data_IF_268044734394
#
_entry.id   IF_268044734394
#
_cell.length_a   1.000
_cell.length_b   1.000
_cell.length_c   1.000
_cell.angle_alpha   90.00
_cell.angle_beta   90.00
_cell.angle_gamma   90.00
#
_symmetry.space_group_name_H-M   'P 1'
#
loop_
_entity.id
_entity.type
_entity.pdbx_description
1 polymer ?
#
# COMPACT_ATOMS: atom_id res chain seq x y z
N UNK A 1 -16.64 29.46 21.75
CA UNK A 1 -15.15 29.87 20.63
C UNK A 1 -15.22 28.56 19.64
N UNK A 2 -15.25 28.65 18.52
CA UNK A 2 -15.52 28.35 17.26
C UNK A 2 -14.02 27.90 16.82
N UNK A 3 -13.52 26.49 16.62
CA UNK A 3 -12.46 26.08 15.81
C UNK A 3 -12.67 25.44 14.55
N UNK A 4 -11.95 26.56 13.63
CA UNK A 4 -12.30 26.38 12.04
C UNK A 4 -11.26 24.91 12.35
N UNK A 5 -11.27 23.57 11.32
CA UNK A 5 -10.78 22.47 11.04
C UNK A 5 -10.44 22.77 9.80
N UNK A 6 -9.54 23.45 9.39
CA UNK A 6 -9.49 23.64 7.68
C UNK A 6 -9.36 22.45 7.03
N UNK A 7 -9.52 21.94 6.04
CA UNK A 7 -10.19 20.95 5.03
C UNK A 7 -8.91 20.91 3.92
N UNK A 8 -8.40 19.73 4.01
CA UNK A 8 -7.00 19.49 2.98
C UNK A 8 -7.88 18.61 1.91
N UNK A 9 -8.08 18.33 1.13
CA UNK A 9 -8.35 17.93 -0.34
C UNK A 9 -7.65 17.15 -0.71
N UNK A 10 -7.17 16.08 -0.87
CA UNK A 10 -6.64 14.80 -1.64
C UNK A 10 -6.56 14.82 -2.90
N UNK A 11 -5.36 15.78 -3.76
CA UNK A 11 -5.23 15.83 -5.03
C UNK A 11 -4.13 14.49 -5.13
N UNK A 12 -4.15 13.29 -5.61
CA UNK A 12 -3.00 12.46 -6.08
C UNK A 12 -2.75 13.27 -7.35
N UNK A 13 -1.44 13.99 -7.16
CA UNK A 13 -0.61 14.56 -7.90
C UNK A 13 0.01 13.40 -8.48
N UNK A 14 -0.69 13.02 -9.97
CA UNK A 14 -0.31 12.30 -11.85
C UNK A 14 1.21 12.66 -11.93
N UNK A 15 1.76 12.35 -11.12
CA UNK A 15 3.37 12.24 -11.72
C UNK A 15 3.31 12.04 -13.69
N UNK A 16 3.72 13.21 -14.14
CA UNK A 16 3.01 13.05 -15.41
C UNK A 16 4.86 12.40 -15.89
N UNK A 17 4.52 11.73 -16.67
CA UNK A 17 5.23 10.88 -17.91
C UNK A 17 5.63 11.90 -18.81
N UNK A 18 6.41 12.60 -19.02
CA UNK A 18 6.40 13.36 -20.61
C UNK A 18 6.37 12.21 -21.81
N UNK A 19 5.60 12.16 -22.25
CA UNK A 19 5.29 11.61 -23.86
C UNK A 19 5.06 13.14 -25.00
N UNK A 20 6.44 13.11 -25.02
CA UNK A 20 6.82 14.14 -26.33
C UNK A 20 6.07 12.79 -27.57
N UNK A 21 5.66 13.93 -28.57
CA UNK A 21 5.31 12.90 -29.63
C UNK A 21 3.98 13.63 -30.23
N UNK A 22 3.30 14.51 -29.90
CA UNK A 22 2.51 14.88 -31.80
C UNK A 22 2.59 16.13 -31.56
N UNK A 23 2.76 16.72 -32.66
CA UNK A 23 2.88 18.24 -32.52
C UNK A 23 1.19 18.49 -33.72
N UNK A 24 0.63 19.39 -32.45
CA UNK A 24 -0.54 20.18 -33.21
C UNK A 24 -0.19 21.49 -33.39
N UNK A 25 -0.16 21.65 -34.72
CA UNK A 25 -0.34 22.93 -35.54
C UNK A 25 -1.48 23.67 -35.45
N UNK A 26 -2.07 24.22 -34.86
CA UNK A 26 -3.27 25.21 -35.30
C UNK A 26 -3.47 26.19 -36.37
N UNK A 27 -3.69 25.78 -37.62
CA UNK A 27 -4.92 27.08 -38.33
C UNK A 27 -5.89 26.85 -38.74
N UNK A 28 -6.49 28.15 -38.62
CA UNK A 28 -8.28 28.67 -39.25
C UNK A 28 -7.89 28.69 -40.71
N UNK A 29 -8.58 28.32 -41.58
CA UNK A 29 -8.93 28.51 -42.52
C UNK A 29 -9.52 27.55 -43.65
N UNK A 30 -10.49 27.08 -44.38
CA UNK A 30 -10.50 27.04 -45.95
C UNK A 30 -11.78 26.45 -46.17
N UNK A 31 -12.79 26.59 -46.22
CA UNK A 31 -14.03 25.59 -47.25
C UNK A 31 -13.41 24.99 -48.07
N UNK A 32 -14.03 23.68 -48.11
CA UNK A 32 -14.67 23.18 -49.46
C UNK A 32 -15.32 22.20 -49.45
N UNK A 33 -16.45 21.58 -49.99
CA UNK A 33 -16.97 20.15 -49.94
C UNK A 33 -16.46 19.05 -50.74
N UNK A 34 -16.55 18.10 -50.57
CA UNK A 34 -16.84 16.69 -51.12
C UNK A 34 -18.07 15.65 -50.40
N UNK A 35 -18.68 15.66 -51.04
CA UNK A 35 -19.59 14.35 -50.69
C UNK A 35 -19.17 13.21 -51.77
N UNK A 36 -19.13 11.76 -50.69
CA UNK A 36 -19.45 10.68 -51.23
C UNK A 36 -19.46 9.58 -50.51
N UNK A 37 -20.33 8.61 -50.84
CA UNK A 37 -20.77 7.50 -49.43
C UNK A 37 -20.85 6.32 -49.78
N UNK A 38 -21.04 5.13 -48.59
CA UNK A 38 -20.37 4.35 -48.64
C UNK A 38 -20.49 2.93 -49.06
N UNK A 39 -19.48 1.69 -49.33
CA UNK A 39 -19.39 -0.04 -49.41
C UNK A 39 -18.42 -0.16 -49.76
N UNK A 40 -17.83 -1.17 -48.91
CA UNK A 40 -17.98 -2.46 -49.73
C UNK A 40 -17.05 -3.61 -48.36
N UNK A 41 -18.23 -4.45 -48.39
CA UNK A 41 -18.04 -5.79 -47.30
C UNK A 41 -17.03 -6.76 -47.92
N UNK A 42 -16.14 -6.66 -48.07
CA UNK A 42 -15.55 -8.68 -48.28
C UNK A 42 -14.07 -8.46 -48.27
N UNK A 43 -13.33 -8.84 -47.36
CA UNK A 43 -11.68 -9.70 -46.86
C UNK A 43 -12.20 -10.58 -45.74
N UNK A 44 -12.19 -11.58 -45.85
CA UNK A 44 -12.57 -12.68 -44.73
C UNK A 44 -11.09 -13.49 -45.11
N UNK A 45 -10.18 -13.76 -44.15
CA UNK A 45 -8.98 -14.56 -43.48
C UNK A 45 -8.15 -13.99 -43.53
N UNK A 46 -7.44 -13.97 -42.47
CA UNK A 46 -6.85 -15.02 -41.22
C UNK A 46 -6.52 -14.35 -40.30
N UNK A 47 -7.12 -15.03 -39.16
CA UNK A 47 -6.55 -15.63 -37.80
C UNK A 47 -5.32 -14.75 -37.44
N UNK A 48 -5.48 -14.09 -36.32
CA UNK A 48 -4.84 -14.44 -34.91
C UNK A 48 -5.77 -13.76 -33.77
N UNK A 49 -6.05 -15.05 -32.93
CA UNK A 49 -7.25 -14.84 -32.30
C UNK A 49 -6.38 -15.20 -31.03
N UNK A 50 -6.23 -13.66 -30.05
CA UNK A 50 -6.44 -14.09 -28.76
C UNK A 50 -6.49 -12.51 -28.28
N UNK A 51 -7.55 -12.26 -27.76
CA UNK A 51 -7.77 -12.19 -25.68
C UNK A 51 -9.20 -11.74 -25.80
N UNK A 52 -10.19 -12.37 -26.55
CA UNK A 52 -11.54 -13.05 -26.01
C UNK A 52 -11.58 -13.41 -24.46
N UNK A 53 -11.16 -13.57 -23.46
CA UNK A 53 -11.07 -14.17 -22.42
C UNK A 53 -12.47 -13.85 -21.96
N UNK A 54 -13.60 -14.61 -22.02
CA UNK A 54 -15.09 -14.58 -21.32
C UNK A 54 -15.06 -14.33 -19.94
N UNK A 55 -15.24 -13.44 -18.74
CA UNK A 55 -15.60 -13.33 -17.82
C UNK A 55 -16.44 -14.65 -17.35
N UNK A 56 -15.78 -15.56 -17.18
CA UNK A 56 -16.73 -16.77 -16.91
C UNK A 56 -16.81 -16.57 -15.57
N UNK A 57 -17.56 -15.98 -15.03
CA UNK A 57 -17.64 -16.17 -13.17
C UNK A 57 -17.76 -17.46 -12.84
N UNK A 58 -16.72 -18.15 -12.69
CA UNK A 58 -16.62 -18.70 -11.56
C UNK A 58 -17.40 -18.54 -10.41
N UNK A 59 -18.96 -18.68 -9.86
CA UNK A 59 -18.99 -19.01 -8.57
C UNK A 59 -18.08 -20.03 -7.56
N UNK A 60 -17.40 -19.33 -6.86
CA UNK A 60 -16.26 -20.23 -6.91
C UNK A 60 -17.20 -20.82 -5.64
N UNK A 61 -17.08 -21.67 -5.34
CA UNK A 61 -18.18 -22.60 -4.11
C UNK A 61 -17.71 -22.00 -2.80
N UNK A 62 -18.65 -21.34 -2.00
CA UNK A 62 -18.20 -21.08 -1.20
C UNK A 62 -18.10 -22.55 -0.08
N UNK A 63 -16.53 -22.38 0.68
CA UNK A 63 -16.08 -23.45 1.14
C UNK A 63 -16.63 -23.27 3.12
N UNK A 64 -15.91 -22.05 3.35
CA UNK A 64 -16.41 -21.63 4.82
C UNK A 64 -16.77 -20.56 5.57
N UNK A 65 -17.48 -20.24 6.31
CA UNK A 65 -18.13 -19.16 6.87
C UNK A 65 -18.42 -18.64 8.45
N UNK A 66 -17.05 -17.59 8.41
CA UNK A 66 -17.00 -16.95 9.82
C UNK A 66 -17.77 -15.56 9.98
N UNK A 67 -18.99 -15.47 10.55
CA UNK A 67 -19.53 -14.20 11.39
C UNK A 67 -18.97 -14.03 12.43
N UNK A 68 -18.75 -12.58 12.45
CA UNK A 68 -18.43 -12.20 14.02
C UNK A 68 -19.18 -11.58 14.58
N UNK A 69 -19.11 -11.23 16.32
CA UNK A 69 -20.15 -10.87 16.82
C UNK A 69 -20.10 -9.09 16.60
N UNK A 70 -19.28 -8.72 15.94
CA UNK A 70 -19.20 -6.93 15.57
C UNK A 70 -19.53 -6.72 14.07
N UNK A 71 -20.32 -8.05 13.28
CA UNK A 71 -20.55 -8.12 11.83
C UNK A 71 -19.74 -8.68 11.06
N UNK A 72 -18.44 -8.85 11.35
CA UNK A 72 -17.82 -8.65 9.94
C UNK A 72 -17.77 -10.10 10.16
N UNK A 73 -17.61 -10.04 8.39
CA UNK A 73 -18.14 -11.87 8.16
C UNK A 73 -16.71 -12.36 7.12
N UNK A 74 -16.16 -13.22 7.21
CA UNK A 74 -15.07 -14.09 6.50
C UNK A 74 -15.78 -15.37 5.53
N UNK A 75 -15.83 -14.89 4.34
CA UNK A 75 -16.41 -15.98 3.60
C UNK A 75 -14.82 -16.30 2.49
N UNK A 76 -14.62 -17.96 2.39
CA UNK A 76 -13.57 -18.41 2.50
C UNK A 76 -13.59 -19.17 0.83
N UNK A 77 -13.23 -19.23 -0.32
CA UNK A 77 -13.64 -19.35 -1.27
C UNK A 77 -12.31 -20.81 -1.73
N UNK A 78 -11.17 -20.55 -0.61
CA UNK A 78 -10.06 -21.26 -0.56
C UNK A 78 -9.20 -21.33 0.70
N UNK A 79 -9.33 -22.60 1.19
CA UNK A 79 -8.60 -22.03 2.44
C UNK A 79 -6.93 -22.67 2.32
N UNK A 80 -6.14 -21.94 2.87
CA UNK A 80 -4.48 -22.01 2.83
C UNK A 80 -3.96 -23.22 3.37
N UNK A 81 -3.13 -23.78 3.10
CA UNK A 81 -2.39 -24.81 3.56
C UNK A 81 -1.15 -23.98 4.84
N UNK A 82 -0.89 -22.85 4.70
CA UNK A 82 -0.31 -22.34 5.10
C UNK A 82 -0.25 -21.55 6.61
N UNK A 83 1.06 -21.31 7.41
CA UNK A 83 0.91 -20.67 8.68
C UNK A 83 -0.08 -19.73 8.79
N UNK A 84 -0.94 -19.71 9.92
CA UNK A 84 -1.31 -18.56 10.63
C UNK A 84 -1.42 -17.45 11.21
N UNK A 85 -1.69 -16.38 10.61
CA UNK A 85 -1.16 -15.21 10.10
C UNK A 85 -1.07 -14.93 11.74
N UNK A 86 0.19 -14.02 12.12
CA UNK A 86 0.45 -13.17 13.11
C UNK A 86 0.69 -11.57 13.24
N UNK A 87 0.54 -11.30 14.22
CA UNK A 87 1.14 -9.57 14.44
C UNK A 87 2.58 -10.05 14.30
N UNK A 88 2.82 -8.68 12.92
CA UNK A 88 4.58 -8.81 12.98
C UNK A 88 4.62 -9.50 11.69
N UNK A 89 3.85 -10.33 11.35
CA UNK A 89 4.28 -11.22 9.74
C UNK A 89 4.50 -9.93 8.81
N UNK A 90 5.12 -10.04 8.02
CA UNK A 90 4.74 -9.22 6.56
C UNK A 90 4.20 -10.52 5.48
N UNK A 91 3.03 -9.76 4.88
CA UNK A 91 2.59 -11.17 3.95
C UNK A 91 2.64 -10.15 2.64
N UNK A 92 2.35 -11.01 1.52
CA UNK A 92 2.05 -10.12 0.38
C UNK A 92 0.75 -10.77 -0.33
N UNK A 93 0.07 -9.86 0.03
CA UNK A 93 -1.60 -9.96 -0.47
C UNK A 93 -1.89 -9.33 -2.27
N UNK A 94 -3.09 -10.28 -2.69
CA UNK A 94 -3.80 -9.89 -3.92
C UNK A 94 -4.57 -9.21 -3.14
N UNK A 95 -5.41 -8.09 -3.52
CA UNK A 95 -6.83 -7.61 -2.69
C UNK A 95 -7.26 -6.86 -3.88
N UNK A 96 -8.49 -6.14 -3.57
CA UNK A 96 -9.39 -5.51 -4.07
C UNK A 96 -9.98 -5.28 -2.41
N UNK A 97 -10.61 -3.54 -2.13
CA UNK A 97 -11.94 -2.91 -1.89
C UNK A 97 -13.15 -2.66 -2.54
N UNK A 98 -14.10 -2.78 -2.07
CA UNK A 98 -15.51 -2.66 -3.05
C UNK A 98 -16.39 -2.10 -2.10
N UNK A 99 -17.09 -1.18 -2.57
CA UNK A 99 -18.74 -0.94 -2.00
C UNK A 99 -19.46 -2.41 -2.39
N UNK A 100 -20.62 -2.44 -1.46
CA UNK A 100 -21.56 -3.37 -2.11
C UNK A 100 -22.66 -3.01 -3.29
N UNK A 101 -22.45 -2.16 -3.92
CA UNK A 101 -23.07 -2.27 -5.02
C UNK A 101 -21.50 -2.91 -6.65
N UNK A 102 -20.56 -3.53 -5.88
CA UNK A 102 -19.82 -4.42 -6.86
C UNK A 102 -18.68 -2.64 -7.10
N UNK A 103 -18.59 -1.73 -6.94
CA UNK A 103 -18.02 -0.61 -7.20
C UNK A 103 -16.26 -0.78 -6.31
N UNK A 104 -15.15 -1.05 -7.46
CA UNK A 104 -13.91 -1.17 -6.76
C UNK A 104 -13.26 -0.08 -6.69
N UNK A 105 -12.96 0.83 -5.67
CA UNK A 105 -12.41 1.68 -5.45
C UNK A 105 -10.88 1.69 -4.81
N UNK A 106 -10.30 0.62 -4.26
CA UNK A 106 -9.13 0.52 -4.32
C UNK A 106 -8.16 -1.01 -4.41
N UNK A 107 -7.13 -1.39 -4.43
CA UNK A 107 -6.59 -2.68 -5.07
C UNK A 107 -5.18 -2.51 -5.78
N UNK A 108 -4.83 -3.70 -5.59
CA UNK A 108 -3.41 -3.87 -6.55
C UNK A 108 -3.26 -3.35 -8.09
N UNK A 109 -4.24 -4.46 -8.48
CA UNK A 109 -4.41 -4.33 -10.05
C UNK A 109 -4.88 -2.98 -10.44
N UNK A 110 -4.72 -2.01 -9.55
CA UNK A 110 -5.68 -0.27 -9.83
C UNK A 110 -4.09 0.47 -10.07
N UNK A 111 -2.77 0.18 -10.11
CA UNK A 111 -1.67 0.34 -9.69
C UNK A 111 -0.68 -0.68 -10.65
N UNK A 112 -1.46 -1.26 -10.96
CA UNK A 112 -0.57 -2.71 -11.96
C UNK A 112 0.50 -3.69 -11.19
N UNK A 113 0.18 -3.78 -9.97
CA UNK A 113 0.63 -4.40 -9.09
C UNK A 113 0.18 -6.40 -9.10
N UNK A 114 1.06 -6.96 -9.06
CA UNK A 114 0.07 -8.43 -8.27
C UNK A 114 0.16 -8.72 -7.29
N UNK A 115 0.62 -8.01 -6.42
CA UNK A 115 0.67 -7.61 -5.14
C UNK A 115 1.25 -6.34 -4.44
N UNK A 116 0.50 -6.75 -3.38
CA UNK A 116 1.20 -6.15 -2.51
C UNK A 116 2.10 -6.08 -0.78
N UNK A 117 3.09 -5.74 -0.03
CA UNK A 117 3.01 -6.08 1.16
C UNK A 117 2.57 -5.15 2.15
N UNK A 118 2.14 -6.14 3.13
CA UNK A 118 1.34 -5.26 4.37
C UNK A 118 2.06 -5.91 5.66
N UNK A 119 2.03 -5.29 6.28
CA UNK A 119 2.32 -5.69 8.08
C UNK A 119 1.34 -6.00 8.67
N UNK A 120 0.55 -6.94 9.37
CA UNK A 120 -0.35 -7.54 10.26
C UNK A 120 -0.59 -6.92 11.22
N UNK A 121 -1.38 -6.14 12.32
CA UNK A 121 -1.72 -6.20 13.71
C UNK A 121 -0.84 -4.32 13.80
N UNK A 122 -0.54 -3.63 12.61
CA UNK A 122 0.16 -2.35 12.83
C UNK A 122 -0.69 -1.28 12.08
N UNK A 123 -2.12 -1.09 12.10
CA UNK A 123 -3.10 -0.55 11.75
C UNK A 123 -2.87 0.44 10.71
N UNK A 124 -2.67 -0.37 9.51
CA UNK A 124 -2.45 0.56 8.35
C UNK A 124 -3.40 0.67 7.21
N UNK A 125 -4.45 -0.04 7.93
CA UNK A 125 -5.47 0.21 7.04
C UNK A 125 -6.51 -0.07 8.40
N UNK A 126 -8.11 -0.24 7.85
CA UNK A 126 -9.15 0.38 9.09
C UNK A 126 -9.20 -1.14 10.07
N UNK A 127 -10.07 -0.80 11.20
CA UNK A 127 -9.76 -2.08 12.19
C UNK A 127 -10.46 -3.43 11.36
N UNK A 128 -11.57 -2.98 10.70
CA UNK A 128 -12.15 -4.43 9.90
C UNK A 128 -10.50 -5.39 9.34
N UNK A 129 -10.12 -4.67 8.72
CA UNK A 129 -8.62 -5.60 8.25
C UNK A 129 -7.68 -6.16 9.42
N UNK A 130 -7.41 -5.45 10.15
CA UNK A 130 -6.38 -6.20 11.14
C UNK A 130 -7.23 -7.09 12.20
N UNK A 131 -8.83 -7.20 12.13
CA UNK A 131 -9.44 -8.68 12.93
C UNK A 131 -9.67 -9.81 11.90
N UNK A 132 -10.12 -9.19 10.68
CA UNK A 132 -10.29 -10.30 9.66
C UNK A 132 -8.84 -11.36 9.60
N UNK A 133 -7.70 -10.62 9.19
CA UNK A 133 -6.48 -11.16 9.02
C UNK A 133 -5.98 -12.33 10.06
N UNK A 134 -6.07 -11.63 11.58
CA UNK A 134 -6.00 -12.80 12.92
C UNK A 134 -6.78 -14.03 12.57
N UNK A 135 -7.85 -14.43 11.54
CA UNK A 135 -7.84 -15.00 11.39
C UNK A 135 -8.05 -16.56 9.82
N UNK A 136 -6.84 -15.37 9.03
CA UNK A 136 -6.59 -16.15 7.98
C UNK A 136 -5.13 -16.65 8.47
N UNK A 137 -4.98 -17.52 7.16
CA UNK A 137 -3.12 -18.03 7.06
C UNK A 137 -3.16 -17.78 5.37
N UNK A 138 -1.63 -18.30 5.78
CA UNK A 138 -0.72 -18.24 3.58
C UNK A 138 -1.69 -18.82 3.14
N UNK A 139 -1.96 -19.00 2.14
CA UNK A 139 -2.61 -19.13 0.95
C UNK A 139 -4.50 -19.16 0.71
N UNK A 140 -4.75 -18.11 2.04
CA UNK A 140 -6.39 -18.30 1.96
C UNK A 140 -6.56 -17.22 0.31
N UNK A 141 -7.94 -17.53 0.19
CA UNK A 141 -8.35 -16.49 -0.72
C UNK A 141 -10.44 -16.62 -0.14
N UNK A 142 -10.51 -15.19 0.24
CA UNK A 142 -11.19 -14.97 0.94
C UNK A 142 -12.10 -13.81 0.76
N UNK A 143 -13.25 -13.27 0.32
CA UNK A 143 -14.33 -12.26 0.81
C UNK A 143 -14.39 -11.85 2.56
N UNK A 144 -14.14 -10.69 2.61
CA UNK A 144 -14.09 -10.17 3.54
C UNK A 144 -15.41 -8.81 3.74
N UNK A 145 -16.66 -9.31 4.57
CA UNK A 145 -17.53 -8.07 4.67
C UNK A 145 -16.91 -7.35 5.75
N UNK A 146 -17.10 -6.21 5.72
CA UNK A 146 -16.82 -5.41 6.91
C UNK A 146 -17.57 -4.73 7.02
N UNK A 147 -18.49 -3.89 8.36
CA UNK A 147 -19.34 -3.17 8.34
C UNK A 147 -18.55 -1.84 8.39
N UNK A 148 -19.43 -0.52 7.80
CA UNK A 148 -18.92 0.70 7.93
C UNK A 148 -18.18 1.08 9.22
N UNK A 149 -18.55 1.15 10.42
CA UNK A 149 -17.72 0.93 11.60
C UNK A 149 -16.39 0.30 12.02
N UNK A 150 -16.44 -0.65 11.59
CA UNK A 150 -15.17 -1.38 11.11
C UNK A 150 -14.40 -0.94 10.00
N UNK A 151 -15.04 -0.29 8.90
CA UNK A 151 -14.37 0.30 7.60
C UNK A 151 -13.94 2.13 7.61
N UNK A 152 -14.66 2.47 7.11
CA UNK A 152 -14.29 4.20 6.90
C UNK A 152 -15.91 4.78 7.49
N UNK A 153 -16.62 4.00 8.53
CA UNK A 153 -17.61 5.26 9.22
C UNK A 153 -18.31 6.54 8.85
N UNK A 154 -18.82 6.77 9.76
CA UNK A 154 -19.68 8.07 9.39
C UNK A 154 -19.11 8.97 8.05
N UNK A 155 -17.61 9.09 7.88
CA UNK A 155 -16.60 9.90 7.44
C UNK A 155 -16.70 9.65 6.00
N UNK A 156 -16.75 7.90 5.66
CA UNK A 156 -16.28 7.84 4.50
C UNK A 156 -15.00 8.68 3.61
N UNK A 157 -14.94 8.08 2.29
CA UNK A 157 -14.04 8.96 1.59
C UNK A 157 -14.35 9.90 0.34
N UNK A 158 -14.48 10.83 0.75
CA UNK A 158 -14.95 12.29 -0.54
C UNK A 158 -14.86 11.79 -1.71
N UNK A 159 -16.01 11.84 -2.25
CA UNK A 159 -15.76 10.92 -4.25
C UNK A 159 -15.41 9.85 -4.25
N UNK A 160 -15.03 9.25 -2.97
CA UNK A 160 -15.05 7.60 -3.70
C UNK A 160 -15.72 7.00 -2.37
N UNK A 161 -15.72 7.24 -1.18
CA UNK A 161 -16.47 5.99 -0.63
C UNK A 161 -17.49 6.21 0.36
N UNK A 162 -18.94 6.50 0.31
CA UNK A 162 -20.13 7.22 0.38
C UNK A 162 -19.52 7.12 2.68
N UNK A 163 -20.18 7.57 3.48
CA UNK A 163 -20.57 7.79 4.34
C UNK A 163 -21.02 6.17 4.83
N UNK A 164 -21.22 5.62 6.07
CA UNK A 164 -21.18 4.78 6.37
C UNK A 164 -21.65 3.63 5.27
N UNK A 165 -20.83 3.73 4.56
CA UNK A 165 -20.97 2.68 3.82
C UNK A 165 -20.10 1.61 4.56
N UNK A 166 -20.46 0.04 4.13
CA UNK A 166 -19.48 -1.15 4.45
C UNK A 166 -19.25 -1.52 3.33
N UNK A 167 -18.03 -2.31 3.63
CA UNK A 167 -16.58 -2.67 2.82
C UNK A 167 -16.63 -4.18 2.49
N UNK A 168 -16.58 -4.39 1.01
CA UNK A 168 -16.05 -5.72 0.46
C UNK A 168 -14.47 -5.92 0.37
N UNK A 169 -14.01 -6.82 1.55
CA UNK A 169 -12.50 -6.99 0.59
C UNK A 169 -12.30 -8.02 0.36
N UNK A 170 -12.06 -8.35 -1.05
CA UNK A 170 -11.71 -9.73 -1.84
C UNK A 170 -10.03 -9.72 -1.37
N UNK A 171 -9.56 -10.51 -0.81
CA UNK A 171 -8.36 -10.87 -0.12
C UNK A 171 -7.80 -12.14 -0.26
N UNK A 172 -6.68 -12.19 -1.37
CA UNK A 172 -5.58 -13.62 -1.11
C UNK A 172 -4.19 -13.15 -0.53
N UNK A 173 -4.19 -14.06 0.24
CA UNK A 173 -2.86 -14.26 1.15
C UNK A 173 -1.54 -15.32 0.61
N UNK A 174 -0.95 -14.26 -0.67
CA UNK A 174 -0.14 -15.01 -1.52
C UNK A 174 1.32 -15.61 -0.59
N UNK A 175 1.95 -15.05 0.09
CA UNK A 175 3.12 -15.64 0.76
C UNK A 175 3.24 -14.94 1.72
N UNK A 176 4.01 -15.54 3.12
CA UNK A 176 4.53 -14.82 3.76
C UNK A 176 6.39 -14.59 3.94
N UNK A 177 6.59 -13.33 2.92
CA UNK A 177 8.40 -14.02 3.25
C UNK A 177 8.95 -13.38 4.05
N UNK A 178 10.07 -13.93 4.46
CA UNK A 178 10.85 -13.58 5.69
C UNK A 178 12.03 -12.41 5.48
N UNK A 179 12.34 -11.83 6.67
CA UNK A 179 12.92 -10.47 6.94
C UNK A 179 14.47 -10.92 5.46
N UNK A 180 14.58 -9.76 5.01
CA UNK A 180 15.47 -9.84 4.04
C UNK A 180 16.96 -9.68 4.79
N UNK A 181 16.97 -9.18 5.73
CA UNK A 181 17.81 -9.04 7.47
C UNK A 181 17.04 -8.97 8.45
N UNK A 182 17.90 -9.43 9.70
CA UNK A 182 17.46 -9.65 11.28
C UNK A 182 19.01 -9.36 11.98
N UNK A 183 18.89 -8.13 12.67
CA UNK A 183 20.13 -7.50 13.49
C UNK A 183 19.50 -6.89 14.66
N UNK A 184 19.90 -7.20 15.86
CA UNK A 184 19.52 -7.36 17.17
C UNK A 184 17.82 -7.29 17.19
N UNK A 185 16.85 -8.02 16.61
CA UNK A 185 15.60 -7.92 16.55
C UNK A 185 14.91 -7.40 15.85
N UNK A 186 15.78 -6.57 15.57
CA UNK A 186 14.83 -5.40 14.02
C UNK A 186 14.80 -6.27 12.91
N UNK A 187 13.36 -6.29 12.11
CA UNK A 187 13.63 -6.91 10.61
C UNK A 187 12.98 -6.10 9.65
N UNK A 188 14.28 -6.38 9.06
CA UNK A 188 14.54 -5.71 7.96
C UNK A 188 13.21 -6.31 6.73
N UNK A 189 12.20 -5.64 5.85
CA UNK A 189 12.18 -6.67 4.56
C UNK A 189 12.23 -5.41 3.26
N UNK A 190 13.86 -5.79 2.36
CA UNK A 190 13.43 -4.48 1.33
C UNK A 190 12.63 -5.14 0.00
N UNK A 191 11.60 -4.40 -0.28
CA UNK A 191 10.57 -4.63 -0.85
C UNK A 191 10.73 -3.91 -2.61
N UNK A 192 10.14 -4.57 -3.56
CA UNK A 192 10.24 -4.02 -5.09
C UNK A 192 11.50 -3.61 -5.07
N UNK A 193 12.37 -4.66 -4.61
CA UNK A 193 13.99 -4.19 -5.69
C UNK A 193 13.74 -3.71 -6.51
N UNK A 194 15.02 -2.18 -6.75
CA UNK A 194 15.35 -1.92 -8.13
C UNK A 194 16.61 -2.92 -8.91
N UNK A 195 15.94 -3.06 -9.99
CA UNK A 195 17.47 -4.08 -10.68
C UNK A 195 18.65 -3.21 -10.27
N UNK A 196 18.96 -2.13 -10.33
CA UNK A 196 20.01 -1.38 -10.26
C UNK A 196 19.98 -0.15 -8.81
N UNK A 197 20.10 -0.62 -7.88
CA UNK A 197 20.64 -0.01 -6.63
C UNK A 197 21.60 0.91 -6.66
N UNK A 198 20.80 2.32 -5.91
CA UNK A 198 21.49 3.42 -5.93
C UNK A 198 22.88 3.17 -4.78
N UNK A 199 23.40 4.72 -4.23
CA UNK A 199 24.54 4.34 -3.68
C UNK A 199 24.43 3.46 -2.37
N UNK A 200 25.15 3.14 -1.59
CA UNK A 200 25.03 2.64 -0.13
C UNK A 200 25.22 3.81 0.66
N UNK A 201 24.81 3.70 2.13
CA UNK A 201 24.68 4.51 2.91
C UNK A 201 25.76 4.04 3.80
N UNK A 202 26.62 5.42 3.81
CA UNK A 202 27.99 5.09 5.26
C UNK A 202 27.79 6.37 6.11
N UNK A 203 28.92 6.19 7.07
CA UNK A 203 28.92 7.25 7.91
C UNK A 203 28.98 8.68 7.50
N UNK A 204 28.01 9.69 7.92
CA UNK A 204 28.45 11.03 7.84
C UNK A 204 27.39 11.35 6.38
N UNK A 205 26.84 10.31 5.24
CA UNK A 205 26.36 10.63 4.24
C UNK A 205 25.29 11.54 4.40
N UNK A 206 24.47 12.09 4.01
CA UNK A 206 23.12 12.94 4.14
C UNK A 206 21.91 12.16 3.43
N UNK A 207 20.78 11.50 4.13
CA UNK A 207 20.22 10.58 3.24
C UNK A 207 18.83 11.16 3.36
N UNK A 208 18.04 11.27 1.93
CA UNK A 208 16.41 11.47 2.16
C UNK A 208 15.65 10.75 1.88
N UNK A 209 14.92 10.60 3.02
CA UNK A 209 14.12 9.85 3.06
C UNK A 209 12.12 10.11 2.94
N UNK A 210 11.45 9.46 1.98
CA UNK A 210 9.88 9.44 2.19
C UNK A 210 9.48 8.60 3.08
N UNK A 211 9.03 8.56 4.35
CA UNK A 211 8.44 7.71 5.13
C UNK A 211 7.17 7.85 5.81
N UNK A 212 6.31 6.71 6.35
CA UNK A 212 5.77 6.79 7.40
C UNK A 212 5.56 5.87 8.10
N UNK A 213 6.02 6.01 10.18
CA UNK A 213 6.53 5.34 11.00
C UNK A 213 4.58 5.27 11.94
N UNK A 214 4.64 4.23 12.42
CA UNK A 214 3.30 3.86 13.28
C UNK A 214 4.17 3.02 14.78
N UNK A 215 3.65 3.48 15.90
CA UNK A 215 3.78 2.35 16.88
C UNK A 215 2.58 1.59 17.11
N UNK A 216 2.47 0.57 17.97
CA UNK A 216 1.23 -0.29 18.10
C UNK A 216 -0.51 0.11 18.38
N UNK A 217 0.13 1.69 19.28
CA UNK A 217 -1.34 2.16 20.00
C UNK A 217 -1.78 3.75 19.18
N UNK A 218 -0.62 4.35 18.41
CA UNK A 218 -0.59 5.23 17.06
C UNK A 218 -0.17 5.26 15.70
N UNK A 219 -0.98 4.74 14.70
CA UNK A 219 -0.78 4.48 13.83
C UNK A 219 -0.44 6.19 12.95
N UNK A 220 0.75 5.64 11.92
CA UNK A 220 1.34 6.78 11.30
C UNK A 220 1.47 8.31 12.03
N UNK A 221 2.49 8.12 13.48
CA UNK A 221 2.13 9.44 14.46
C UNK A 221 3.33 10.31 13.76
N UNK A 222 4.01 9.44 12.73
CA UNK A 222 5.57 10.68 11.87
C UNK A 222 4.85 10.28 10.20
N UNK A 223 5.06 10.72 9.48
CA UNK A 223 4.75 10.57 8.10
C UNK A 223 5.03 11.92 7.45
N UNK A 224 6.08 11.52 6.12
CA UNK A 224 6.46 12.68 5.51
C UNK A 224 5.92 13.08 4.75
N UNK A 225 5.12 12.16 3.72
CA UNK A 225 4.20 12.28 2.90
C UNK A 225 2.68 13.63 3.09
N UNK A 226 2.54 13.38 4.47
CA UNK A 226 1.70 14.72 5.29
C UNK A 226 2.08 15.86 5.49
N UNK A 227 3.72 15.89 5.76
CA UNK A 227 4.18 16.96 5.39
C UNK A 227 4.67 17.60 4.21
N UNK A 228 4.44 17.04 2.87
CA UNK A 228 4.99 17.29 1.44
C UNK A 228 6.37 17.82 1.49
N UNK A 229 7.22 16.93 2.38
CA UNK A 229 8.84 16.92 2.63
C UNK A 229 9.16 15.44 3.31
N UNK A 230 10.26 15.06 2.22
CA UNK A 230 11.22 14.30 2.69
C UNK A 230 11.73 13.93 3.98
N UNK A 231 12.47 13.21 4.53
CA UNK A 231 12.98 13.66 5.76
C UNK A 231 14.46 13.68 5.49
N UNK A 232 15.23 14.71 5.72
CA UNK A 232 16.65 15.34 5.42
C UNK A 232 17.28 14.49 6.93
N UNK A 233 18.18 13.39 7.10
CA UNK A 233 19.48 12.66 8.05
C UNK A 233 20.22 12.65 7.46
N UNK A 234 21.38 13.21 8.75
CA UNK A 234 22.97 12.80 8.65
C UNK A 234 23.17 11.47 9.03
N UNK A 235 23.99 10.62 8.68
CA UNK A 235 24.07 9.46 8.91
C UNK A 235 24.88 9.44 10.49
N UNK A 236 24.63 9.46 11.50
CA UNK A 236 25.47 9.19 13.00
C UNK A 236 25.79 10.60 13.66
N UNK A 237 24.42 11.37 13.33
CA UNK A 237 23.83 11.99 14.03
C UNK A 237 23.23 12.09 15.21
N UNK A 238 22.77 11.49 15.57
CA UNK A 238 21.50 10.80 16.36
C UNK A 238 20.42 11.24 16.52
N UNK A 239 20.01 11.86 15.25
CA UNK A 239 18.64 12.19 15.50
C UNK A 239 17.68 11.57 15.33
N UNK A 240 17.72 10.03 15.14
CA UNK A 240 17.19 8.90 14.87
C UNK A 240 17.06 7.51 15.57
N UNK A 241 16.11 6.97 16.14
CA UNK A 241 16.29 5.90 16.85
C UNK A 241 17.11 4.90 16.29
N UNK A 242 18.26 4.10 17.58
CA UNK A 242 18.83 3.45 17.27
C UNK A 242 19.02 1.68 15.82
N UNK A 243 17.71 1.58 16.24
CA UNK A 243 17.10 0.40 15.22
C UNK A 243 16.82 0.84 13.66
N UNK A 244 16.59 2.54 13.62
CA UNK A 244 16.25 3.17 12.57
C UNK A 244 17.86 3.36 11.76
N UNK A 245 18.82 3.57 12.44
CA UNK A 245 19.88 4.23 12.40
C UNK A 245 20.71 2.42 11.56
N UNK A 246 20.64 1.44 12.37
CA UNK A 246 21.11 0.31 11.70
C UNK A 246 20.13 -0.23 10.79
N UNK A 247 19.15 -0.12 10.43
CA UNK A 247 18.56 -0.78 9.23
C UNK A 247 18.87 -0.01 8.04
N UNK A 248 19.51 1.25 8.25
CA UNK A 248 19.41 2.24 7.01
C UNK A 248 20.87 1.98 6.83
N UNK A 249 22.25 1.60 7.40
CA UNK A 249 23.06 0.79 7.29
C UNK A 249 23.25 -0.07 5.82
N UNK A 250 22.01 -1.00 5.96
CA UNK A 250 21.68 -2.22 4.63
C UNK A 250 21.00 -1.60 3.62
N UNK A 251 20.44 -0.37 3.80
CA UNK A 251 20.06 0.50 2.43
C UNK A 251 20.80 0.84 1.67
N UNK A 252 19.95 0.87 0.62
CA UNK A 252 20.65 1.83 -0.50
C UNK A 252 20.08 2.67 -1.04
N UNK A 253 20.10 4.37 -2.22
CA UNK A 253 19.56 4.97 -2.37
C UNK A 253 18.33 4.00 -4.08
N UNK A 254 17.44 4.46 -3.43
CA UNK A 254 16.22 3.92 -4.49
C UNK A 254 15.38 2.25 -3.50
N UNK A 255 16.37 1.86 -2.24
CA UNK A 255 15.42 0.68 -1.43
C UNK A 255 14.14 1.38 -1.18
N UNK A 256 13.31 0.27 -1.49
CA UNK A 256 11.54 0.28 0.15
C UNK A 256 12.08 -0.60 0.86
N UNK A 257 11.69 -0.46 1.74
CA UNK A 257 12.68 -0.96 3.29
C UNK A 257 10.45 -0.80 4.47
N UNK A 258 10.15 -2.06 4.69
CA UNK A 258 9.74 -2.40 5.60
C UNK A 258 10.49 -2.66 6.67
N UNK A 259 10.11 -1.93 7.78
CA UNK A 259 11.23 -2.13 9.03
C UNK A 259 10.74 -2.50 10.36
N UNK A 260 10.35 -3.37 10.87
CA UNK A 260 9.81 -3.62 12.31
C UNK A 260 11.24 -3.60 13.55
N UNK A 261 11.16 -2.43 14.34
CA UNK A 261 12.08 -2.17 14.81
C UNK A 261 11.09 -2.72 16.48
N UNK A 262 11.84 -3.67 17.40
CA UNK A 262 11.46 -3.44 19.00
C UNK A 262 11.51 -2.39 19.81
N UNK A 263 11.32 -2.35 20.97
CA UNK A 263 11.13 -1.32 21.71
C UNK A 263 12.53 -0.73 22.34
N UNK A 264 13.25 -1.74 22.61
CA UNK A 264 14.85 -1.62 23.02
C UNK A 264 15.82 -1.29 22.02
N UNK A 265 15.05 -1.06 20.40
CA UNK A 265 15.96 -0.44 19.55
C UNK A 265 15.20 0.81 19.13
N UNK A 266 14.62 1.40 19.83
CA UNK A 266 13.22 2.43 19.70
C UNK A 266 13.52 3.45 20.96
N UNK A 267 12.23 3.81 21.22
CA UNK A 267 12.04 4.38 22.47
C UNK A 267 11.83 3.88 23.78
N UNK A 268 12.18 2.70 24.21
CA UNK A 268 12.18 1.24 25.09
C UNK A 268 11.48 1.83 26.41
N UNK A 269 11.55 1.59 27.43
CA UNK A 269 10.76 2.17 28.85
C UNK A 269 10.36 3.24 28.91
N UNK A 270 10.83 4.39 27.74
CA UNK A 270 10.57 5.68 28.17
C UNK A 270 9.44 6.10 27.47
N UNK A 271 9.26 5.15 26.15
CA UNK A 271 8.24 6.07 25.43
C UNK A 271 8.64 7.12 24.49
N UNK A 272 7.67 7.82 23.81
CA UNK A 272 7.74 9.22 23.14
C UNK A 272 6.56 9.94 23.64
N UNK A 273 6.92 10.92 24.83
CA UNK A 273 6.40 11.88 25.19
C UNK A 273 5.01 11.16 25.62
N UNK A 274 3.84 11.89 24.76
CA UNK A 274 2.67 11.20 24.96
C UNK A 274 1.97 10.44 23.25
N UNK A 275 2.87 11.06 22.49
CA UNK A 275 2.82 9.99 21.15
C UNK A 275 3.12 8.80 21.08
N UNK A 276 4.03 7.97 21.71
CA UNK A 276 4.53 6.43 21.93
C UNK A 276 4.58 6.18 23.13
N UNK A 277 3.87 5.37 23.41
CA UNK A 277 3.59 4.52 24.99
C UNK A 277 5.48 3.58 25.06
N UNK A 278 5.10 3.60 26.68
CA UNK A 278 6.75 2.65 26.79
C UNK A 278 6.48 1.41 26.61
N UNK A 279 7.38 1.02 26.21
CA UNK A 279 7.65 -0.47 25.49
C UNK A 279 7.10 -1.02 24.40
N UNK A 280 6.86 0.06 23.47
CA UNK A 280 5.81 -0.21 21.90
C UNK A 280 6.92 -0.22 21.08
N UNK A 281 7.17 -1.38 20.40
CA UNK A 281 7.65 -1.45 19.10
C UNK A 281 7.31 -0.57 18.08
N UNK A 282 8.33 -0.21 17.17
CA UNK A 282 7.92 0.99 16.35
C UNK A 282 7.62 0.27 14.50
N UNK A 283 7.44 0.26 14.13
CA UNK A 283 6.98 -0.13 12.36
C UNK A 283 7.04 1.60 11.40
N UNK A 284 8.44 0.80 10.23
CA UNK A 284 8.48 1.85 9.27
C UNK A 284 7.90 1.65 8.26
N UNK A 285 7.61 2.15 7.10
CA UNK A 285 7.49 2.17 5.79
C UNK A 285 8.38 3.33 5.26
N UNK A 286 9.77 3.14 4.13
CA UNK A 286 10.28 3.99 4.05
C UNK A 286 10.81 3.77 2.55
N UNK A 287 10.89 4.67 1.47
CA UNK A 287 11.63 4.85 0.19
C UNK A 287 12.70 5.84 0.77
N UNK A 288 14.15 5.28 0.46
CA UNK A 288 15.34 5.75 0.10
C UNK A 288 15.21 6.59 -1.00
N UNK A 289 15.27 7.93 -1.12
CA UNK A 289 15.21 8.27 -2.38
C UNK A 289 16.59 9.04 -2.96
N UNK A 290 17.35 9.54 -2.03
CA UNK A 290 18.80 9.70 -2.53
C UNK A 290 20.07 9.55 -1.14
N UNK A 291 21.14 9.31 -2.07
CA UNK A 291 22.17 9.27 -0.84
C UNK A 291 23.31 10.38 -1.19
N UNK A 292 23.71 11.71 -0.65
CA UNK A 292 24.27 12.16 -0.81
C UNK A 292 25.72 12.35 -0.45
N UNK A 293 26.68 11.77 -0.71
CA UNK A 293 28.00 11.30 -0.36
C UNK A 293 28.32 12.76 0.67
N UNK A 294 28.94 12.11 1.68
CA UNK A 294 30.01 13.53 2.26
C UNK A 294 31.46 12.75 2.16
N UNK A 295 32.45 13.62 2.09
CA UNK A 295 33.48 13.58 2.03
C UNK A 295 34.37 14.03 3.46
#
# INVERSE_FOLDING_TARGET
MMRLFFLSVIVLAISSCNIEGVSHNDKEGGNSKEVLKPNDSSKMSLLDTSNKRSEKVIEEDTLDVLTMSNGLKITWYKKGDGELLKKGDLINIDYRNKLEDGTVYDGNHLIKKKYIPFLVGWNQQTPGWDLALKKLRVGDDVDIFIPSELARGEKGIEGLVPPNANNILSLRVLSKPEPTKEVDGIKIWRVDSLESPGDSIDFKDEVLIDYWASSESTPRYDNSYRRRKPFELVMGDGNIVPGLYKALHFARGGDKLMILIPSREAYSKKGLTDIIEPNEDIFYDIIVREVVKKE
#
